data_IF_402433220372
#
_entry.id   IF_402433220372
#
_cell.length_a   1.000
_cell.length_b   1.000
_cell.length_c   1.000
_cell.angle_alpha   90.00
_cell.angle_beta   90.00
_cell.angle_gamma   90.00
#
_symmetry.space_group_name_H-M   'P 1'
#
loop_
_entity.id
_entity.type
_entity.pdbx_description
1 polymer ?
#
# COMPACT_ATOMS: atom_id res chain seq x y z
N UNK A 1 7.72 -12.35 3.25
CA UNK A 1 8.78 -13.60 2.40
C UNK A 1 10.24 -12.72 2.47
N UNK A 2 10.69 -11.73 2.33
CA UNK A 2 11.98 -11.45 2.13
C UNK A 2 12.58 -12.00 3.75
N UNK A 3 11.64 -11.53 4.88
CA UNK A 3 11.83 -12.18 6.79
C UNK A 3 12.22 -13.24 6.60
N UNK A 4 10.74 -14.28 5.97
CA UNK A 4 11.09 -15.77 6.14
C UNK A 4 11.87 -16.42 5.18
N UNK A 5 12.69 -15.69 4.30
CA UNK A 5 14.05 -16.08 3.78
C UNK A 5 15.02 -16.21 4.76
N UNK A 6 15.49 -14.85 5.43
CA UNK A 6 16.08 -15.17 6.13
C UNK A 6 16.09 -15.60 7.44
N UNK A 7 15.32 -16.09 7.82
CA UNK A 7 14.32 -16.81 9.08
C UNK A 7 14.98 -18.64 8.80
N UNK A 8 14.37 -18.61 7.68
CA UNK A 8 14.46 -20.18 7.23
C UNK A 8 15.75 -20.75 6.49
N UNK A 9 16.35 -19.77 6.02
CA UNK A 9 17.78 -20.39 4.97
C UNK A 9 17.29 -21.09 4.44
N UNK A 10 16.19 -21.38 3.36
CA UNK A 10 16.02 -22.59 2.67
C UNK A 10 17.21 -23.08 1.77
N UNK A 11 17.70 -24.36 1.18
CA UNK A 11 18.94 -24.78 0.65
C UNK A 11 18.67 -24.01 -0.33
N UNK A 12 17.22 -23.84 -1.15
CA UNK A 12 16.62 -23.32 -2.77
C UNK A 12 16.03 -21.87 -1.95
N UNK A 13 16.23 -20.85 -2.22
CA UNK A 13 15.51 -19.24 -1.92
C UNK A 13 14.68 -19.42 -2.78
N UNK A 14 14.43 -20.02 -4.38
CA UNK A 14 14.15 -19.25 -5.28
C UNK A 14 12.33 -20.50 -4.96
N UNK A 15 12.67 -21.72 -5.06
CA UNK A 15 11.64 -22.65 -5.22
C UNK A 15 10.63 -22.58 -3.19
N UNK A 16 11.80 -21.75 -2.54
CA UNK A 16 11.02 -21.22 -1.78
C UNK A 16 10.12 -20.28 -1.59
N UNK A 17 10.88 -19.31 -2.40
CA UNK A 17 9.69 -18.12 -2.69
C UNK A 17 8.53 -18.53 -3.81
N UNK A 18 8.85 -19.37 -4.39
CA UNK A 18 7.67 -20.00 -5.59
C UNK A 18 6.56 -20.12 -4.48
N UNK A 19 7.14 -21.32 -3.46
CA UNK A 19 5.83 -21.74 -2.83
C UNK A 19 5.47 -20.91 -2.04
N UNK A 20 6.27 -20.18 -1.49
CA UNK A 20 5.87 -19.27 -0.33
C UNK A 20 4.59 -18.11 -1.07
N UNK A 21 5.01 -17.80 -2.60
CA UNK A 21 3.98 -17.42 -3.24
C UNK A 21 2.74 -17.75 -3.56
N UNK A 22 2.87 -19.11 -3.33
CA UNK A 22 1.60 -19.99 -3.86
C UNK A 22 1.09 -20.09 -2.65
N UNK A 23 1.34 -20.39 -1.59
CA UNK A 23 0.79 -20.57 -0.38
C UNK A 23 0.47 -19.70 0.77
N UNK A 24 0.72 -18.50 0.78
CA UNK A 24 1.06 -17.26 1.56
C UNK A 24 -0.05 -16.10 0.53
N UNK A 25 -1.08 -16.21 1.49
CA UNK A 25 -1.74 -14.75 0.37
C UNK A 25 -1.02 -13.74 1.39
N UNK A 26 0.00 -12.29 0.40
CA UNK A 26 0.44 -11.87 1.23
C UNK A 26 -0.40 -10.49 2.08
N UNK A 27 -1.67 -10.23 1.02
CA UNK A 27 -2.70 -9.48 1.71
C UNK A 27 -3.63 -10.26 2.96
N UNK A 28 -3.47 -11.23 3.29
CA UNK A 28 -3.96 -11.52 4.46
C UNK A 28 -3.39 -11.23 5.60
N UNK A 29 -5.05 -10.76 6.38
CA UNK A 29 -4.43 -10.00 7.81
C UNK A 29 -3.21 -10.73 8.71
N UNK A 30 -2.27 -10.00 9.63
CA UNK A 30 -1.29 -10.42 10.59
C UNK A 30 -1.39 -9.00 11.77
N UNK A 31 -2.37 -9.06 12.71
CA UNK A 31 -2.98 -8.12 13.35
C UNK A 31 -2.64 -8.56 14.99
N UNK A 32 -1.87 -8.19 15.79
CA UNK A 32 -2.28 -7.32 17.49
C UNK A 32 -3.14 -6.96 17.87
N UNK A 33 -3.53 -7.36 18.96
CA UNK A 33 -4.87 -6.47 19.31
C UNK A 33 -4.31 -6.18 21.27
N UNK A 34 -3.69 -5.00 21.33
CA UNK A 34 -3.01 -5.09 22.57
C UNK A 34 -3.65 -3.84 23.48
N UNK A 35 -4.01 -3.76 25.10
CA UNK A 35 -4.12 -3.28 25.30
C UNK A 35 -4.21 -3.54 27.17
N UNK A 36 -4.71 -3.01 27.97
CA UNK A 36 -4.84 -2.75 29.30
C UNK A 36 -6.72 -3.49 29.76
N UNK A 37 -6.98 -4.07 30.91
CA UNK A 37 -8.17 -5.11 30.84
C UNK A 37 -9.02 -4.28 31.39
N UNK A 38 -10.25 -4.72 30.42
CA UNK A 38 -11.70 -3.48 29.97
C UNK A 38 -10.99 -2.20 28.77
N UNK A 39 -10.09 -2.68 28.41
CA UNK A 39 -10.01 -1.63 26.87
C UNK A 39 -10.87 -1.94 26.06
N UNK A 40 -11.84 -3.14 25.76
CA UNK A 40 -12.17 -3.31 24.59
C UNK A 40 -11.80 -4.18 23.17
N UNK A 41 -10.31 -4.56 23.91
CA UNK A 41 -9.44 -5.38 22.88
C UNK A 41 -10.42 -6.42 22.18
N UNK A 42 -11.65 -7.42 23.03
CA UNK A 42 -11.67 -8.62 22.50
C UNK A 42 -13.10 -7.96 21.45
N UNK A 43 -13.77 -7.00 21.51
CA UNK A 43 -14.49 -6.13 20.73
C UNK A 43 -14.04 -5.89 19.73
N UNK A 44 -12.70 -5.05 19.96
CA UNK A 44 -12.34 -4.65 18.41
C UNK A 44 -11.42 -6.00 17.87
N UNK A 45 -11.08 -6.93 18.45
CA UNK A 45 -10.70 -8.26 17.98
C UNK A 45 -11.68 -9.26 17.09
N UNK A 46 -12.94 -9.66 17.78
CA UNK A 46 -14.15 -10.04 16.98
C UNK A 46 -14.85 -8.93 15.88
N UNK A 47 -14.71 -7.79 16.19
CA UNK A 47 -14.68 -7.06 14.28
C UNK A 47 -14.45 -7.07 13.39
N UNK A 48 -12.86 -6.95 14.15
CA UNK A 48 -12.14 -7.22 13.04
C UNK A 48 -11.74 -8.60 11.61
N UNK A 49 -12.40 -9.98 12.94
CA UNK A 49 -12.23 -10.81 12.39
C UNK A 49 -13.64 -11.43 11.71
N UNK A 50 -14.25 -10.36 11.44
CA UNK A 50 -15.55 -10.71 10.98
C UNK A 50 -15.53 -9.59 10.12
N UNK A 51 -14.87 -8.34 10.19
CA UNK A 51 -14.38 -7.59 8.84
C UNK A 51 -13.51 -8.37 7.33
N UNK A 52 -12.35 -8.84 7.99
CA UNK A 52 -11.77 -9.02 7.77
C UNK A 52 -11.62 -11.11 7.06
N UNK A 53 -12.45 -11.74 7.46
CA UNK A 53 -12.86 -13.13 7.13
C UNK A 53 -11.39 -13.62 8.29
N UNK A 54 -11.19 -13.45 9.09
CA UNK A 54 -9.71 -13.67 9.69
C UNK A 54 -10.21 -14.13 11.14
N UNK A 55 -9.27 -15.39 11.95
CA UNK A 55 -9.35 -16.13 12.95
C UNK A 55 -8.57 -15.23 14.03
N UNK A 56 -9.64 -15.59 14.85
CA UNK A 56 -9.36 -14.84 16.46
C UNK A 56 -8.65 -16.29 16.93
N UNK A 57 -7.50 -15.65 17.65
CA UNK A 57 -6.73 -16.41 18.22
C UNK A 57 -6.19 -15.63 19.98
N UNK A 58 -6.83 -16.32 20.65
CA UNK A 58 -6.40 -15.64 22.59
C UNK A 58 -6.66 -16.96 23.20
N UNK A 59 -5.71 -16.41 24.39
CA UNK A 59 -5.59 -17.67 25.24
C UNK A 59 -6.75 -18.96 25.64
N UNK A 60 -7.99 -17.80 26.01
CA UNK A 60 -9.21 -18.69 25.79
C UNK A 60 -9.63 -19.92 24.40
N UNK A 61 -9.40 -19.14 23.51
CA UNK A 61 -9.33 -20.01 21.91
C UNK A 61 -8.62 -21.61 22.22
N UNK A 62 -7.18 -20.59 22.67
CA UNK A 62 -5.79 -21.56 22.56
C UNK A 62 -6.44 -22.76 23.64
N UNK A 63 -6.81 -22.58 24.45
CA UNK A 63 -7.22 -23.74 25.69
C UNK A 63 -8.35 -24.34 25.31
N UNK A 64 -9.56 -23.89 25.02
CA UNK A 64 -10.51 -24.28 24.82
C UNK A 64 -10.90 -26.03 24.02
N UNK A 65 -10.30 -25.82 22.44
CA UNK A 65 -9.45 -26.84 21.68
C UNK A 65 -8.80 -27.74 22.29
N UNK A 66 -9.58 -28.93 22.40
CA UNK A 66 -9.52 -30.16 23.06
C UNK A 66 -8.24 -30.99 22.14
N UNK A 67 -7.40 -30.44 20.69
CA UNK A 67 -6.81 -31.39 19.68
C UNK A 67 -5.76 -31.61 20.50
N UNK A 68 -4.77 -30.91 21.15
CA UNK A 68 -3.40 -31.04 21.04
C UNK A 68 -2.62 -31.11 22.85
N UNK A 69 -1.73 -32.35 22.50
CA UNK A 69 -1.18 -33.08 23.97
C UNK A 69 -0.46 -31.59 24.91
N UNK A 70 -0.43 -30.45 23.76
CA UNK A 70 0.49 -29.64 24.44
C UNK A 70 -0.66 -28.78 25.37
N UNK A 71 -2.31 -29.00 24.62
CA UNK A 71 -3.17 -28.27 25.30
C UNK A 71 -3.69 -28.63 26.77
N UNK A 72 -3.46 -30.27 26.72
CA UNK A 72 -3.74 -30.59 28.24
C UNK A 72 -2.77 -30.09 29.30
N UNK A 73 -1.33 -29.98 28.85
CA UNK A 73 -0.62 -29.85 29.85
C UNK A 73 -0.73 -28.39 30.42
N UNK A 74 -1.26 -27.43 29.37
CA UNK A 74 -1.30 -26.18 29.46
C UNK A 74 -2.90 -25.89 30.72
N UNK A 75 -3.52 -26.90 30.32
CA UNK A 75 -4.70 -27.23 31.24
C UNK A 75 -4.32 -27.37 32.65
N UNK A 76 -3.56 -28.57 32.53
CA UNK A 76 -2.57 -28.70 33.93
C UNK A 76 -2.28 -27.55 34.88
N UNK A 77 -1.30 -26.83 34.34
CA UNK A 77 -1.18 -25.18 35.05
C UNK A 77 -2.64 -24.65 35.53
N UNK A 78 -3.21 -24.69 34.29
CA UNK A 78 -4.41 -23.46 34.94
C UNK A 78 -5.39 -24.12 35.66
N UNK A 79 -5.48 -25.89 35.69
CA UNK A 79 -6.02 -26.50 37.24
C UNK A 79 -5.32 -26.57 38.27
N UNK A 80 -4.25 -26.38 38.34
CA UNK A 80 -2.83 -25.94 39.57
C UNK A 80 -3.04 -24.66 40.02
N UNK A 81 -3.81 -23.52 39.40
CA UNK A 81 -3.24 -22.43 39.53
C UNK A 81 -1.89 -21.52 39.29
N UNK A 82 -1.62 -22.19 38.54
CA UNK A 82 0.11 -21.69 38.16
C UNK A 82 -0.19 -20.69 36.72
N UNK A 83 1.02 -19.97 36.98
CA UNK A 83 1.45 -19.44 35.41
C UNK A 83 1.48 -19.88 34.23
N UNK A 84 1.12 -20.22 33.37
CA UNK A 84 1.91 -21.23 32.00
C UNK A 84 2.99 -20.37 31.79
N UNK A 85 4.17 -21.40 31.30
CA UNK A 85 5.05 -20.81 30.96
C UNK A 85 5.26 -20.25 29.25
N UNK A 86 5.71 -19.06 29.10
CA UNK A 86 5.79 -18.14 28.54
C UNK A 86 5.90 -19.10 26.45
N UNK A 87 7.07 -20.41 26.84
CA UNK A 87 7.45 -21.03 26.00
C UNK A 87 6.53 -22.00 25.29
N UNK A 88 5.44 -22.71 26.57
CA UNK A 88 4.05 -22.99 26.26
C UNK A 88 3.44 -22.49 25.54
N UNK A 89 3.23 -21.28 25.72
CA UNK A 89 2.11 -20.14 25.08
C UNK A 89 2.60 -20.04 23.23
N UNK A 90 4.54 -20.06 23.58
CA UNK A 90 4.38 -19.75 21.98
C UNK A 90 4.49 -20.85 21.06
N UNK A 91 4.26 -22.38 21.51
CA UNK A 91 4.78 -23.24 21.12
C UNK A 91 3.01 -23.50 20.43
N UNK A 92 1.92 -23.13 21.34
CA UNK A 92 0.65 -23.11 21.03
C UNK A 92 -0.22 -22.09 19.88
N UNK A 93 0.35 -20.80 20.12
CA UNK A 93 0.78 -20.30 19.09
C UNK A 93 1.14 -20.50 17.88
N UNK A 94 2.09 -21.24 17.61
CA UNK A 94 3.07 -21.04 16.63
C UNK A 94 2.22 -22.33 15.71
N UNK A 95 1.78 -23.61 16.71
CA UNK A 95 0.76 -24.51 15.95
C UNK A 95 -0.47 -24.00 15.50
N UNK A 96 -1.26 -22.99 16.41
CA UNK A 96 -2.66 -22.25 15.44
C UNK A 96 -2.35 -22.41 14.26
N UNK A 97 -0.85 -21.00 14.38
CA UNK A 97 -1.09 -20.53 13.20
C UNK A 97 -0.45 -20.99 11.99
N UNK A 98 -0.03 -22.29 11.88
CA UNK A 98 -0.03 -23.29 11.02
C UNK A 98 -0.73 -23.88 10.68
N UNK A 99 -1.99 -23.77 11.26
CA UNK A 99 -2.78 -24.43 10.06
C UNK A 99 -3.13 -23.72 9.06
N UNK A 100 -3.77 -24.74 7.66
CA UNK A 100 -4.52 -23.49 6.63
C UNK A 100 -5.38 -22.73 6.53
N UNK A 101 -5.74 -22.71 7.36
CA UNK A 101 -7.28 -21.37 7.76
C UNK A 101 -6.29 -20.79 8.22
N UNK A 102 -5.20 -20.20 9.18
CA UNK A 102 -4.92 -19.00 9.47
C UNK A 102 -3.63 -18.89 8.70
N UNK A 103 -3.69 -19.83 7.99
CA UNK A 103 -2.48 -19.17 6.56
C UNK A 103 -2.84 -18.29 5.20
N UNK A 104 -4.25 -18.73 5.12
CA UNK A 104 -5.51 -18.07 3.88
C UNK A 104 -6.11 -17.45 4.04
N UNK A 105 -6.66 -17.47 5.38
CA UNK A 105 -7.87 -16.20 6.07
C UNK A 105 -7.03 -15.08 6.68
N UNK A 106 -5.85 -15.33 7.13
CA UNK A 106 -5.24 -14.49 8.45
C UNK A 106 -6.00 -14.71 9.46
N UNK A 107 -4.38 -14.39 10.68
CA UNK A 107 -5.46 -14.08 12.13
C UNK A 107 -5.27 -12.93 12.60
N UNK A 108 -5.83 -12.96 13.84
CA UNK A 108 -5.93 -11.80 14.70
C UNK A 108 -5.56 -12.15 16.11
N UNK A 109 -4.68 -11.78 16.45
CA UNK A 109 -3.71 -12.33 17.91
C UNK A 109 -4.33 -11.25 19.10
N UNK A 110 -5.21 -11.78 20.05
CA UNK A 110 -5.70 -10.93 21.17
C UNK A 110 -5.18 -11.49 22.36
N UNK A 111 -4.63 -9.98 23.03
CA UNK A 111 -3.93 -9.89 24.07
C UNK A 111 -2.58 -10.62 23.78
N UNK A 112 -2.07 -11.11 22.72
CA UNK A 112 -0.83 -11.51 23.04
C UNK A 112 0.07 -10.68 22.23
N UNK A 113 1.60 -9.84 22.45
CA UNK A 113 2.24 -10.72 23.48
C UNK A 113 1.87 -10.04 25.07
N UNK A 114 1.93 -10.23 26.15
CA UNK A 114 1.65 -9.72 27.62
C UNK A 114 2.84 -9.41 28.10
N UNK A 115 4.35 -9.83 27.86
CA UNK A 115 5.23 -9.25 27.88
C UNK A 115 6.50 -9.50 26.96
N UNK A 116 7.66 -9.27 27.23
CA UNK A 116 8.73 -8.98 26.67
C UNK A 116 9.25 -10.08 26.14
N UNK A 117 9.21 -11.28 26.45
CA UNK A 117 9.67 -12.80 26.74
C UNK A 117 9.10 -13.22 25.71
N UNK A 118 7.44 -13.21 25.91
CA UNK A 118 6.62 -13.98 24.69
C UNK A 118 6.88 -12.87 23.50
N UNK A 119 7.04 -11.83 23.14
CA UNK A 119 7.01 -10.95 22.40
C UNK A 119 8.46 -11.49 21.24
N UNK A 120 9.48 -11.30 21.85
CA UNK A 120 10.70 -12.40 21.48
C UNK A 120 10.38 -13.63 21.10
N UNK A 121 9.90 -14.43 22.11
CA UNK A 121 9.50 -15.85 21.46
C UNK A 121 8.75 -15.68 19.86
N UNK A 122 7.69 -14.98 19.67
CA UNK A 122 6.96 -15.23 19.01
C UNK A 122 7.64 -15.04 17.54
N UNK A 123 8.68 -13.72 17.95
CA UNK A 123 8.95 -13.36 16.87
C UNK A 123 10.36 -14.34 16.41
N UNK A 124 10.98 -14.95 17.38
CA UNK A 124 12.31 -15.96 17.19
C UNK A 124 11.05 -17.28 16.46
N UNK A 125 10.08 -17.52 16.57
CA UNK A 125 9.08 -18.92 15.77
C UNK A 125 8.44 -18.41 14.82
N UNK A 126 8.93 -17.33 14.04
CA UNK A 126 8.73 -16.94 12.57
C UNK A 126 7.61 -15.65 12.32
N UNK A 127 6.74 -15.47 13.61
CA UNK A 127 5.22 -14.57 14.21
C UNK A 127 5.75 -13.40 13.89
N UNK A 128 5.44 -12.66 12.50
CA UNK A 128 5.70 -11.24 12.79
C UNK A 128 3.50 -10.86 12.22
N UNK A 129 3.82 -9.88 13.21
CA UNK A 129 2.49 -9.03 13.26
C UNK A 129 2.54 -7.51 12.44
N UNK A 130 1.82 -7.91 11.27
CA UNK A 130 1.77 -6.48 10.34
C UNK A 130 1.36 -5.94 10.35
N UNK A 131 0.38 -5.46 11.91
CA UNK A 131 -0.36 -4.06 12.54
C UNK A 131 0.28 -4.69 13.91
N UNK A 132 0.28 -3.59 14.64
CA UNK A 132 -0.18 -3.75 16.47
C UNK A 132 -0.88 -2.49 16.92
N UNK A 133 -2.08 -2.99 17.50
CA UNK A 133 -3.23 -2.38 17.50
C UNK A 133 -3.34 -1.69 19.04
N UNK A 134 -2.44 -0.74 19.67
CA UNK A 134 -2.55 -0.65 21.43
C UNK A 134 -3.86 0.30 22.01
N UNK A 135 -4.67 0.06 22.66
CA UNK A 135 -5.78 0.64 23.02
C UNK A 135 -4.86 0.96 24.26
N UNK A 136 -5.02 2.08 24.71
CA UNK A 136 -5.30 2.87 25.69
C UNK A 136 -6.78 3.45 26.77
N UNK A 137 -6.73 3.41 27.83
CA UNK A 137 -7.77 4.83 28.71
C UNK A 137 -7.30 4.91 29.94
N UNK A 138 -7.38 5.93 30.46
CA UNK A 138 -7.52 6.29 32.13
C UNK A 138 -7.68 4.73 32.75
N UNK A 139 -7.18 4.77 33.72
CA UNK A 139 -7.04 3.72 35.06
C UNK A 139 -8.51 3.74 35.68
N UNK A 140 -8.69 4.77 35.96
CA UNK A 140 -9.77 4.58 36.16
C UNK A 140 -11.40 4.51 35.89
N UNK A 141 -11.08 4.82 34.11
CA UNK A 141 -12.42 4.66 33.42
C UNK A 141 -12.08 2.82 33.26
N UNK A 142 -10.93 2.34 32.81
CA UNK A 142 -10.92 0.79 33.23
C UNK A 142 -11.13 0.31 33.97
N UNK A 143 -11.49 1.01 35.48
CA UNK A 143 -12.29 0.10 36.78
C UNK A 143 -13.27 0.37 36.52
N UNK A 144 -14.32 1.33 36.61
CA UNK A 144 -15.39 1.30 36.17
C UNK A 144 -16.33 -0.04 34.90
N UNK A 145 -15.62 0.59 33.95
CA UNK A 145 -15.84 -0.41 32.92
C UNK A 145 -16.07 -2.04 33.82
N UNK A 146 -14.41 -2.12 33.97
CA UNK A 146 -14.29 -3.76 34.43
C UNK A 146 -15.41 -4.28 35.56
N UNK A 147 -15.99 -2.90 36.35
CA UNK A 147 -17.34 -3.24 37.36
C UNK A 147 -18.46 -3.49 36.40
N UNK A 148 -18.51 -2.87 35.29
CA UNK A 148 -20.20 -3.13 34.49
C UNK A 148 -20.16 -4.64 34.07
N UNK A 149 -19.23 -4.98 33.77
CA UNK A 149 -19.21 -6.47 33.12
C UNK A 149 -20.09 -7.56 33.65
N UNK A 150 -20.52 -7.96 32.74
CA UNK A 150 -21.43 -9.56 32.93
C UNK A 150 -20.99 -10.76 32.09
N UNK A 151 -21.11 -11.87 32.58
CA UNK A 151 -20.60 -12.64 31.80
C UNK A 151 -22.15 -14.01 31.90
N UNK A 152 -22.47 -14.54 30.77
CA UNK A 152 -23.49 -15.62 30.90
C UNK A 152 -22.58 -16.90 30.78
N UNK A 153 -23.59 -17.44 31.42
CA UNK A 153 -22.72 -19.03 32.06
C UNK A 153 -23.15 -19.75 30.93
N UNK A 154 -23.89 -19.58 30.05
CA UNK A 154 -24.29 -20.79 29.30
C UNK A 154 -23.03 -20.61 28.05
N UNK A 155 -22.98 -19.48 27.64
CA UNK A 155 -22.35 -18.88 26.03
C UNK A 155 -20.78 -18.73 26.49
N UNK A 156 -20.45 -18.25 27.88
CA UNK A 156 -19.32 -17.22 28.52
C UNK A 156 -19.39 -16.48 27.66
N UNK A 157 -20.35 -15.35 27.16
CA UNK A 157 -20.15 -14.52 26.37
C UNK A 157 -19.97 -13.57 27.64
N UNK A 158 -19.25 -12.59 27.13
CA UNK A 158 -19.02 -11.16 28.21
C UNK A 158 -20.00 -9.67 27.81
N UNK A 159 -21.13 -9.84 27.94
CA UNK A 159 -21.45 -8.04 28.13
C UNK A 159 -21.41 -7.68 28.99
N UNK A 160 -21.76 -6.28 29.20
CA UNK A 160 -21.27 -4.63 29.78
C UNK A 160 -22.92 -3.93 29.98
N UNK A 161 -23.27 -3.38 30.97
CA UNK A 161 -24.18 -2.98 31.31
C UNK A 161 -24.60 -1.53 30.65
N UNK A 162 -23.18 -0.88 30.33
CA UNK A 162 -23.70 0.10 29.47
C UNK A 162 -23.21 0.42 28.21
N UNK A 163 -22.31 -0.50 27.57
CA UNK A 163 -22.10 -0.66 26.15
C UNK A 163 -22.34 -1.41 25.14
N UNK A 164 -22.66 -2.86 25.75
CA UNK A 164 -23.22 -3.61 25.20
C UNK A 164 -23.88 -4.78 26.22
N UNK A 165 -25.72 -4.36 26.45
CA UNK A 165 -26.65 -4.89 26.92
C UNK A 165 -27.40 -5.54 25.80
N UNK A 166 -27.26 -7.32 26.14
CA UNK A 166 -28.42 -7.88 25.58
C UNK A 166 -29.84 -7.82 25.07
N UNK A 167 -30.47 -7.91 24.02
CA UNK A 167 -31.67 -7.38 23.94
C UNK A 167 -32.84 -8.33 24.48
N UNK A 168 -32.18 -9.84 24.51
CA UNK A 168 -33.32 -10.98 25.12
C UNK A 168 -33.11 -10.70 26.56
N UNK A 169 -34.78 -10.72 26.96
CA UNK A 169 -34.34 -10.72 28.43
C UNK A 169 -34.12 -12.00 29.16
N UNK A 170 -34.31 -12.84 28.07
CA UNK A 170 -33.65 -13.93 28.70
C UNK A 170 -32.12 -14.31 29.08
N UNK A 171 -31.78 -13.67 28.24
CA UNK A 171 -30.11 -13.86 28.32
C UNK A 171 -29.68 -12.71 29.57
N UNK A 172 -30.60 -11.54 29.74
CA UNK A 172 -30.46 -10.73 30.96
C UNK A 172 -30.69 -11.19 32.07
N UNK A 173 -31.60 -12.03 32.52
CA UNK A 173 -31.68 -12.33 33.07
C UNK A 173 -30.38 -13.56 34.11
N UNK A 174 -30.19 -14.35 33.19
CA UNK A 174 -28.98 -14.90 33.49
C UNK A 174 -27.59 -14.09 33.56
N UNK A 175 -27.49 -13.45 33.03
CA UNK A 175 -26.41 -12.75 33.46
C UNK A 175 -25.59 -12.44 34.82
N UNK A 176 -24.46 -13.14 35.62
CA UNK A 176 -23.81 -13.48 36.72
C UNK A 176 -22.22 -12.12 36.25
N UNK A 177 -22.71 -11.44 37.62
CA UNK A 177 -21.11 -10.51 37.99
C UNK A 177 -20.06 -11.74 38.03
N UNK A 178 -18.87 -12.05 37.18
CA UNK A 178 -17.82 -12.16 37.10
C UNK A 178 -16.69 -12.41 38.27
N UNK A 179 -16.74 -13.80 39.18
CA UNK A 179 -16.20 -13.89 40.43
C UNK A 179 -14.67 -12.78 40.86
N UNK A 180 -14.25 -13.11 39.17
CA UNK A 180 -12.38 -12.43 39.32
C UNK A 180 -12.26 -11.12 38.84
N UNK A 181 -13.68 -10.10 39.73
CA UNK A 181 -13.47 -8.39 39.28
C UNK A 181 -13.49 -7.42 41.01
N UNK A 182 -12.75 -8.16 41.59
CA UNK A 182 -12.45 -7.35 42.50
C UNK A 182 -11.71 -6.04 42.10
N UNK A 183 -12.17 -4.68 42.71
CA UNK A 183 -11.29 -3.62 42.17
C UNK A 183 -9.50 -3.64 42.52
N UNK A 184 -9.41 -4.60 43.71
CA UNK A 184 -7.92 -4.92 43.89
C UNK A 184 -7.30 -5.42 42.91
N UNK A 185 -8.27 -6.91 42.17
CA UNK A 185 -7.64 -7.93 41.68
C UNK A 185 -7.51 -6.70 40.13
N UNK A 186 -7.95 -5.90 39.52
CA UNK A 186 -8.06 -5.15 38.32
C UNK A 186 -7.41 -4.36 38.49
N UNK A 187 -6.85 -3.49 39.95
CA UNK A 187 -5.69 -2.45 39.85
C UNK A 187 -4.40 -3.71 39.93
N UNK A 188 -4.55 -4.55 40.43
CA UNK A 188 -3.23 -5.65 40.14
C UNK A 188 -2.75 -5.64 38.42
N UNK A 189 -3.81 -5.99 37.78
CA UNK A 189 -3.92 -6.27 36.56
C UNK A 189 -3.54 -5.66 35.35
N UNK A 190 -3.70 -4.05 35.95
CA UNK A 190 -3.16 -2.72 35.61
C UNK A 190 -1.93 -2.57 35.84
N UNK A 191 -1.81 -2.71 36.92
CA UNK A 191 0.15 -2.35 37.34
C UNK A 191 0.87 -3.53 36.71
N UNK A 192 0.36 -4.96 36.37
CA UNK A 192 1.25 -5.76 35.93
C UNK A 192 1.46 -5.38 33.97
N UNK A 193 0.31 -5.04 33.58
CA UNK A 193 0.21 -4.49 32.11
C UNK A 193 1.48 -2.85 32.33
N UNK A 194 0.94 -1.90 33.03
CA UNK A 194 2.14 -0.81 32.94
C UNK A 194 3.57 -0.89 33.06
N UNK A 195 3.79 -2.10 33.60
CA UNK A 195 5.36 -2.44 33.60
C UNK A 195 5.77 -3.05 32.72
N UNK A 196 5.12 -3.86 32.06
CA UNK A 196 5.44 -4.46 30.65
C UNK A 196 5.41 -3.59 29.22
N UNK A 197 4.70 -2.99 29.67
CA UNK A 197 3.83 -1.92 28.29
C UNK A 197 5.44 -1.40 27.69
N UNK A 198 5.93 -0.83 28.15
CA UNK A 198 7.25 0.11 27.50
C UNK A 198 7.94 -0.90 26.87
N UNK A 199 8.60 -1.85 27.05
CA UNK A 199 9.15 -2.92 26.62
C UNK A 199 8.78 -3.30 25.37
N UNK A 200 7.13 -4.38 25.41
CA UNK A 200 6.56 -4.74 23.77
C UNK A 200 6.35 -3.60 23.08
N UNK A 201 6.19 -1.77 23.50
CA UNK A 201 5.97 -0.93 22.62
C UNK A 201 7.39 -0.29 21.73
N UNK A 202 8.66 -0.64 22.56
CA UNK A 202 9.27 -0.58 21.77
C UNK A 202 9.91 -1.35 20.85
N UNK A 203 9.59 -3.00 21.15
CA UNK A 203 9.99 -4.22 20.06
C UNK A 203 9.09 -3.43 18.91
N UNK A 204 7.85 -3.06 19.02
CA UNK A 204 6.80 -3.49 17.60
C UNK A 204 6.59 -1.48 17.02
N UNK A 205 7.72 -0.39 17.76
CA UNK A 205 7.37 0.38 17.16
C UNK A 205 7.30 0.95 16.07
N UNK A 206 7.76 0.33 15.12
CA UNK A 206 7.47 0.42 13.41
C UNK A 206 6.17 0.13 13.33
N UNK A 207 5.76 -0.79 13.75
CA UNK A 207 4.46 -1.40 13.55
C UNK A 207 2.66 -1.12 14.18
N UNK A 208 3.17 -0.28 15.14
CA UNK A 208 2.15 -0.10 16.41
C UNK A 208 1.49 0.93 16.33
N UNK A 209 0.60 1.46 16.64
CA UNK A 209 -0.10 2.37 16.96
C UNK A 209 -1.27 2.20 17.96
N UNK A 210 -0.75 3.41 18.75
CA UNK A 210 -1.88 3.54 20.14
C UNK A 210 -3.35 4.34 19.75
N UNK A 211 -4.13 3.71 20.47
CA UNK A 211 -5.73 4.48 20.06
C UNK A 211 -6.22 4.60 21.17
N UNK A 212 -6.62 5.42 21.70
CA UNK A 212 -7.44 6.07 22.93
C UNK A 212 -8.94 5.24 22.74
N UNK A 213 -9.25 4.24 24.04
CA UNK A 213 -10.23 3.52 24.05
C UNK A 213 -11.28 4.24 25.12
N UNK A 214 -10.90 5.79 25.50
CA UNK A 214 -11.92 6.30 25.87
C UNK A 214 -12.74 7.09 25.42
N UNK A 215 -13.37 6.20 24.50
CA UNK A 215 -14.23 7.07 23.33
C UNK A 215 -15.03 6.07 23.16
N UNK A 216 -16.30 6.60 22.24
CA UNK A 216 -17.59 5.43 21.77
C UNK A 216 -16.68 4.03 21.24
N UNK A 217 -17.20 3.01 20.92
CA UNK A 217 -16.38 1.94 20.41
C UNK A 217 -16.75 2.04 18.91
N UNK A 218 -17.69 2.78 17.86
CA UNK A 218 -17.89 2.56 16.88
C UNK A 218 -16.43 4.03 16.49
N UNK A 219 -16.00 4.65 17.16
CA UNK A 219 -15.03 5.79 16.62
C UNK A 219 -13.93 5.01 17.27
N UNK A 220 -13.29 4.10 18.02
CA UNK A 220 -12.52 3.26 18.18
C UNK A 220 -11.92 2.36 17.07
N UNK A 221 -13.41 1.65 16.52
CA UNK A 221 -13.37 0.77 15.95
C UNK A 221 -12.89 1.56 14.38
N UNK A 222 -13.34 2.77 13.89
CA UNK A 222 -12.79 2.87 12.55
C UNK A 222 -11.68 3.99 12.39
N UNK A 223 -11.02 4.09 13.69
CA UNK A 223 -9.63 4.67 13.66
C UNK A 223 -8.63 3.25 13.74
N UNK A 224 -9.04 2.36 14.26
CA UNK A 224 -8.20 1.02 14.35
C UNK A 224 -8.52 0.24 13.31
N UNK A 225 -9.44 0.37 12.13
CA UNK A 225 -10.16 0.01 10.86
C UNK A 225 -8.72 0.74 10.12
N UNK A 226 -8.54 2.43 9.93
CA UNK A 226 -8.37 3.34 9.06
C UNK A 226 -6.33 2.65 9.08
N UNK A 227 -6.14 2.35 10.37
CA UNK A 227 -4.76 1.82 10.82
C UNK A 227 -4.56 0.67 9.64
N UNK A 228 -5.49 -0.37 10.04
CA UNK A 228 -4.84 -1.80 9.82
C UNK A 228 -5.12 -1.91 7.81
N UNK A 229 -5.78 -0.72 7.31
CA UNK A 229 -6.09 -1.02 6.32
C UNK A 229 -4.97 -0.07 5.66
N UNK A 230 -4.30 0.72 6.72
CA UNK A 230 -2.84 1.00 5.97
C UNK A 230 -1.95 0.15 5.31
N UNK A 231 -1.37 0.09 3.96
CA UNK A 231 0.02 -0.33 4.08
C UNK A 231 0.87 -0.30 4.37
N UNK A 232 1.91 -1.18 5.62
CA UNK A 232 3.15 -0.97 5.88
C UNK A 232 3.55 0.04 5.00
N UNK A 233 4.68 0.94 5.06
CA UNK A 233 5.69 1.25 4.07
C UNK A 233 6.38 0.42 4.13
N UNK A 234 6.90 -0.65 3.13
CA UNK A 234 7.58 -1.88 3.02
C UNK A 234 9.13 -0.92 2.87
N UNK A 235 10.29 -1.56 3.33
CA UNK A 235 11.70 -0.59 2.95
C UNK A 235 11.58 -1.09 1.91
N UNK A 236 11.13 -1.97 1.26
CA UNK A 236 11.79 -2.32 -0.68
C UNK A 236 11.33 -0.96 -0.79
N UNK A 237 12.01 -0.53 -2.18
CA UNK A 237 12.00 1.05 -2.40
C UNK A 237 10.78 0.78 -3.49
N UNK A 238 10.07 2.13 -3.07
CA UNK A 238 8.85 2.72 -3.60
C UNK A 238 9.68 2.63 -5.43
N UNK A 239 9.25 2.04 -5.77
CA UNK A 239 9.90 1.82 -7.41
C UNK A 239 8.49 2.53 -8.07
N UNK A 240 9.39 3.99 -7.83
CA UNK A 240 8.38 5.30 -8.45
C UNK A 240 7.54 4.73 -9.99
N UNK A 241 6.55 4.47 -10.10
CA UNK A 241 5.56 4.12 -11.30
C UNK A 241 4.87 5.72 -12.50
N UNK A 242 5.43 6.41 -12.60
CA UNK A 242 4.93 7.72 -12.84
C UNK A 242 4.10 7.58 -14.13
N UNK A 243 3.13 8.09 -14.55
CA UNK A 243 1.98 8.52 -15.52
C UNK A 243 1.80 9.87 -16.00
N UNK A 244 2.45 10.16 -17.31
CA UNK A 244 2.60 11.84 -17.42
C UNK A 244 1.32 12.42 -18.36
N UNK A 245 0.47 12.74 -18.69
CA UNK A 245 -0.88 13.07 -19.84
C UNK A 245 -0.46 14.66 -19.67
N UNK A 246 -1.46 15.06 -20.63
CA UNK A 246 -1.19 16.30 -20.96
C UNK A 246 -1.14 16.68 -22.44
N UNK A 247 -1.55 17.97 -22.86
CA UNK A 247 -2.10 18.30 -24.24
C UNK A 247 -0.23 18.32 -24.86
N UNK A 248 0.04 18.60 -26.19
CA UNK A 248 1.00 19.14 -26.98
C UNK A 248 1.92 20.16 -26.21
N UNK A 249 3.29 20.66 -25.86
CA UNK A 249 3.26 22.08 -25.83
C UNK A 249 3.57 21.92 -23.70
N UNK A 250 2.97 20.42 -23.43
CA UNK A 250 2.53 21.10 -21.74
C UNK A 250 3.86 21.11 -20.63
N UNK A 251 5.10 20.51 -21.21
CA UNK A 251 6.58 20.34 -20.75
C UNK A 251 6.87 18.77 -19.93
N UNK A 252 5.21 18.23 -20.36
CA UNK A 252 5.77 17.03 -19.44
C UNK A 252 6.87 15.81 -19.97
N UNK A 253 7.75 16.42 -20.78
CA UNK A 253 8.98 15.67 -21.32
C UNK A 253 9.87 16.01 -20.85
N UNK A 254 9.93 17.43 -20.19
CA UNK A 254 10.98 17.79 -19.14
C UNK A 254 10.67 17.83 -18.48
N UNK A 255 9.66 17.33 -17.74
CA UNK A 255 9.27 16.96 -16.21
C UNK A 255 9.80 15.54 -16.17
N UNK A 256 9.14 14.28 -17.05
CA UNK A 256 9.65 13.55 -16.78
C UNK A 256 11.18 13.18 -16.75
N UNK A 257 12.35 13.65 -17.55
CA UNK A 257 13.95 14.10 -17.49
C UNK A 257 14.30 14.60 -16.01
N UNK A 258 13.76 15.65 -15.67
CA UNK A 258 13.87 15.78 -14.28
C UNK A 258 13.48 15.14 -13.13
N UNK A 259 12.42 14.44 -13.43
CA UNK A 259 12.19 13.58 -12.49
C UNK A 259 13.34 11.91 -12.77
N UNK A 260 13.59 11.52 -13.97
CA UNK A 260 14.22 10.78 -14.39
C UNK A 260 15.86 10.72 -13.46
N UNK A 261 15.85 12.05 -13.76
CA UNK A 261 17.82 12.84 -13.28
C UNK A 261 17.72 12.71 -11.98
N UNK A 262 16.79 13.04 -11.17
CA UNK A 262 16.81 13.68 -9.62
C UNK A 262 16.52 11.66 -8.85
N UNK A 263 15.79 11.35 -8.97
CA UNK A 263 15.31 9.78 -8.88
C UNK A 263 15.74 8.88 -8.86
N UNK A 264 16.64 8.77 -10.12
CA UNK A 264 17.29 7.43 -10.96
C UNK A 264 16.47 6.73 -11.61
N UNK A 265 15.75 7.29 -12.40
CA UNK A 265 13.78 6.53 -12.44
C UNK A 265 14.24 6.50 -13.97
N UNK A 266 13.64 5.24 -14.56
CA UNK A 266 13.78 5.64 -16.08
C UNK A 266 13.00 6.03 -16.83
N UNK A 267 13.08 6.74 -17.67
CA UNK A 267 12.24 7.70 -18.37
C UNK A 267 12.16 7.14 -19.98
N UNK A 268 10.90 6.87 -19.99
CA UNK A 268 9.70 6.04 -21.39
C UNK A 268 9.40 7.02 -21.75
N UNK A 269 9.55 8.01 -23.20
CA UNK A 269 8.90 8.36 -24.17
C UNK A 269 8.37 7.23 -25.43
N UNK A 270 6.84 7.12 -25.21
CA UNK A 270 6.96 6.10 -25.92
C UNK A 270 7.13 6.57 -27.66
N UNK A 271 7.49 7.81 -27.83
CA UNK A 271 7.56 7.81 -29.18
C UNK A 271 9.16 7.90 -29.75
N UNK A 272 10.00 7.94 -28.80
CA UNK A 272 11.13 8.19 -28.28
C UNK A 272 11.69 6.18 -28.78
N UNK A 273 10.71 5.48 -27.90
CA UNK A 273 11.20 3.82 -27.64
C UNK A 273 10.80 3.62 -29.08
N UNK A 274 10.15 3.95 -29.40
CA UNK A 274 9.71 3.56 -31.25
C UNK A 274 10.78 3.55 -32.51
N UNK A 275 11.44 4.88 -31.88
CA UNK A 275 12.53 5.32 -32.42
C UNK A 275 13.92 4.49 -32.45
N UNK A 276 13.89 4.21 -31.00
CA UNK A 276 15.55 3.35 -30.41
C UNK A 276 14.70 2.08 -31.20
N UNK A 277 14.34 1.39 -30.82
CA UNK A 277 13.71 0.15 -31.78
C UNK A 277 13.98 -0.13 -33.48
N UNK A 278 13.67 0.89 -33.59
CA UNK A 278 14.27 1.09 -35.26
C UNK A 278 15.42 1.51 -35.56
N UNK A 279 16.28 2.31 -34.68
CA UNK A 279 17.65 2.16 -34.97
C UNK A 279 18.60 1.14 -34.62
N UNK A 280 17.91 0.32 -33.48
CA UNK A 280 18.52 -0.72 -33.40
C UNK A 280 18.25 -2.18 -34.12
N UNK A 281 17.34 -1.71 -34.59
CA UNK A 281 16.96 -3.43 -36.03
C UNK A 281 16.32 -4.32 -34.76
N UNK A 282 15.40 -4.09 -34.21
CA UNK A 282 15.04 -5.08 -33.58
C UNK A 282 14.01 -5.88 -34.18
N UNK A 283 13.85 -7.33 -34.10
CA UNK A 283 12.18 -7.06 -34.55
C UNK A 283 11.35 -6.59 -34.54
N UNK A 284 11.19 -6.05 -33.45
CA UNK A 284 9.61 -4.56 -33.33
C UNK A 284 9.35 -3.83 -34.30
N UNK A 285 10.69 -3.40 -34.22
CA UNK A 285 11.48 -1.94 -35.06
C UNK A 285 11.50 -2.40 -36.56
N UNK A 286 11.89 -3.48 -36.87
CA UNK A 286 11.58 -3.67 -38.00
C UNK A 286 9.84 -3.79 -38.66
N UNK A 287 8.96 -4.13 -37.89
CA UNK A 287 7.84 -4.21 -37.93
C UNK A 287 6.75 -3.00 -37.80
N UNK A 288 7.87 -2.08 -37.04
CA UNK A 288 7.27 -0.83 -37.00
C UNK A 288 7.99 0.67 -38.09
N UNK A 289 8.98 0.22 -38.52
CA UNK A 289 9.49 1.04 -39.38
C UNK A 289 8.55 1.38 -40.71
N UNK A 290 7.92 0.48 -40.82
CA UNK A 290 7.14 1.65 -42.37
C UNK A 290 6.37 2.22 -41.97
N UNK A 291 6.06 2.40 -40.82
CA UNK A 291 5.11 3.39 -40.39
C UNK A 291 5.44 4.61 -39.60
N UNK A 292 7.17 4.63 -39.24
CA UNK A 292 7.54 5.70 -38.80
C UNK A 292 7.49 6.70 -40.15
N UNK A 293 8.54 5.88 -41.26
CA UNK A 293 8.68 6.72 -42.35
C UNK A 293 7.52 7.01 -43.08
N UNK A 294 6.57 6.12 -42.98
CA UNK A 294 5.49 6.88 -43.86
C UNK A 294 4.74 8.01 -43.10
N UNK A 295 5.51 8.12 -41.67
CA UNK A 295 4.57 9.23 -40.90
C UNK A 295 3.53 8.94 -40.32
N UNK A 296 2.85 7.64 -40.53
CA UNK A 296 1.58 6.86 -40.24
C UNK A 296 0.98 6.55 -38.55
N UNK A 297 0.50 6.64 -37.71
CA UNK A 297 -0.30 5.97 -37.06
C UNK A 297 0.31 4.34 -36.70
N UNK A 298 1.48 4.23 -35.55
CA UNK A 298 1.70 2.96 -35.51
C UNK A 298 0.29 2.08 -34.59
N UNK A 299 0.18 0.93 -35.15
CA UNK A 299 -1.17 -0.17 -34.22
C UNK A 299 -0.81 -0.45 -32.89
N UNK A 300 -1.79 -0.13 -31.66
CA UNK A 300 -1.66 -0.42 -30.77
C UNK A 300 -0.75 -1.52 -30.34
N UNK A 301 -1.29 -2.09 -30.35
CA UNK A 301 -0.93 -3.73 -30.44
C UNK A 301 1.00 -3.96 -30.25
N UNK A 302 1.29 -3.61 -31.09
CA UNK A 302 3.15 -3.43 -31.33
C UNK A 302 3.64 -2.27 -30.66
N UNK A 303 2.99 -0.85 -30.39
CA UNK A 303 3.08 0.11 -29.18
C UNK A 303 3.45 -0.51 -27.44
N UNK A 304 2.31 -1.58 -27.54
CA UNK A 304 1.92 -2.24 -26.47
C UNK A 304 3.14 -3.56 -26.17
N UNK A 305 3.44 -4.25 -27.31
CA UNK A 305 4.44 -5.32 -27.14
C UNK A 305 6.08 -4.42 -26.59
N UNK A 306 6.03 -3.46 -27.24
CA UNK A 306 7.73 -2.59 -27.43
C UNK A 306 7.45 -2.14 -25.51
N UNK A 307 6.48 -1.82 -25.61
CA UNK A 307 6.23 -1.18 -24.00
C UNK A 307 6.53 -1.94 -22.82
N UNK A 308 5.74 -3.24 -22.84
CA UNK A 308 5.99 -4.26 -22.04
C UNK A 308 7.37 -4.77 -22.18
N UNK A 309 7.62 -4.55 -23.06
CA UNK A 309 9.08 -5.52 -23.32
C UNK A 309 10.34 -4.81 -22.70
N UNK A 310 9.68 -2.90 -22.46
CA UNK A 310 10.83 -2.05 -22.10
C UNK A 310 10.98 -1.70 -20.40
N UNK A 311 9.19 -1.78 -20.31
CA UNK A 311 9.08 -1.73 -18.92
C UNK A 311 9.60 -2.94 -18.17
N UNK A 312 9.76 -4.24 -18.41
CA UNK A 312 10.08 -5.49 -18.26
C UNK A 312 11.67 -5.82 -17.91
N UNK A 313 12.61 -4.87 -18.23
CA UNK A 313 13.49 -4.66 -17.98
C UNK A 313 13.97 -4.32 -17.11
N UNK A 314 15.38 -5.44 -16.02
CA UNK A 314 15.78 -5.02 -14.63
C UNK A 314 15.63 -3.37 -14.30
N UNK A 315 16.33 -2.25 -15.55
CA UNK A 315 16.22 -1.05 -14.74
C UNK A 315 15.25 -0.31 -14.32
N UNK A 316 13.74 -1.06 -14.99
CA UNK A 316 12.51 -0.38 -14.89
C UNK A 316 11.86 -0.79 -13.31
N UNK A 317 12.47 -2.21 -13.63
CA UNK A 317 12.09 -3.21 -12.62
C UNK A 317 12.73 -2.35 -10.85
N UNK A 318 13.70 -2.32 -11.15
CA UNK A 318 14.58 -2.02 -9.97
C UNK A 318 14.32 -0.68 -9.62
N UNK A 319 14.74 0.68 -10.24
CA UNK A 319 14.57 1.98 -10.49
C UNK A 319 13.16 2.54 -10.55
N UNK A 320 12.28 1.61 -11.35
CA UNK A 320 11.27 2.41 -11.85
C UNK A 320 10.96 3.10 -12.67
N UNK A 321 10.03 3.66 -13.43
CA UNK A 321 9.74 4.06 -14.76
C UNK A 321 8.31 5.10 -14.49
N UNK A 322 9.15 6.43 -15.33
CA UNK A 322 8.10 7.53 -15.85
C UNK A 322 7.88 7.41 -17.31
N UNK A 323 6.42 6.85 -17.84
CA UNK A 323 6.26 6.92 -18.57
C UNK A 323 5.37 8.27 -19.35
N UNK A 324 5.69 8.25 -20.62
CA UNK A 324 5.09 9.92 -21.11
C UNK A 324 4.88 9.08 -22.60
N UNK A 325 3.91 9.80 -23.03
CA UNK A 325 3.04 9.87 -24.74
C UNK A 325 2.42 8.50 -25.27
N UNK A 326 1.62 7.56 -24.22
CA UNK A 326 1.28 6.40 -23.46
C UNK A 326 0.55 6.56 -22.44
N UNK A 327 -0.58 5.98 -22.44
CA UNK A 327 -2.02 5.84 -23.12
C UNK A 327 -2.19 7.45 -23.97
N UNK A 328 -2.86 7.13 -24.76
CA UNK A 328 -4.11 8.41 -25.38
C UNK A 328 -5.12 7.99 -25.73
N UNK A 329 -5.57 7.05 -25.27
CA UNK A 329 -7.10 6.86 -24.88
C UNK A 329 -7.29 5.84 -24.08
N UNK A 330 -8.86 5.63 -23.74
CA UNK A 330 -8.92 4.53 -22.59
C UNK A 330 -8.66 3.39 -22.99
N UNK A 331 -8.92 2.67 -24.18
CA UNK A 331 -8.13 1.09 -24.76
C UNK A 331 -7.35 1.02 -24.81
N UNK A 332 -6.36 1.89 -24.91
CA UNK A 332 -4.75 1.97 -24.46
C UNK A 332 -4.56 1.94 -23.22
N UNK A 333 -5.28 2.53 -21.98
CA UNK A 333 -5.30 2.36 -20.87
C UNK A 333 -5.73 1.16 -20.34
N UNK A 334 -6.80 0.30 -20.68
CA UNK A 334 -6.94 -0.77 -19.93
C UNK A 334 -6.42 -1.79 -20.94
N UNK A 335 -5.64 -1.91 -22.12
CA UNK A 335 -4.20 -2.40 -22.34
C UNK A 335 -3.29 -2.51 -21.94
N UNK A 336 -2.47 -1.72 -21.26
CA UNK A 336 -1.68 -1.31 -20.04
C UNK A 336 -2.39 -2.22 -17.94
N UNK A 337 -3.76 -2.12 -18.59
CA UNK A 337 -4.17 -2.75 -17.14
C UNK A 337 -3.62 -4.68 -17.62
N UNK A 338 -4.45 -4.50 -18.16
CA UNK A 338 -4.27 -6.33 -18.91
C UNK A 338 -2.79 -6.57 -18.78
N UNK A 339 -2.13 -5.69 -19.07
CA UNK A 339 -0.68 -5.82 -19.24
C UNK A 339 -0.12 -6.02 -17.92
N UNK A 340 -0.87 -5.75 -16.98
CA UNK A 340 -0.39 -5.57 -15.00
C UNK A 340 0.75 -4.67 -15.41
N UNK A 341 0.66 -3.40 -15.97
CA UNK A 341 1.86 -2.60 -16.40
C UNK A 341 0.83 -0.83 -15.31
N UNK A 342 0.85 -1.52 -13.62
CA UNK A 342 -0.17 -0.28 -13.35
C UNK A 342 0.72 1.02 -12.83
N UNK A 343 0.33 1.87 -12.85
CA UNK A 343 1.20 3.00 -12.32
C UNK A 343 0.72 3.41 -11.32
N UNK A 344 1.58 3.91 -10.64
CA UNK A 344 1.36 4.35 -9.12
C UNK A 344 0.75 5.35 -8.66
N UNK A 345 1.35 6.66 -9.49
CA UNK A 345 0.95 8.00 -9.81
C UNK A 345 0.49 8.05 -11.27
N UNK A 346 -0.21 9.52 -11.63
CA UNK A 346 -1.13 9.81 -12.38
C UNK A 346 -0.76 10.85 -12.66
N UNK A 347 -0.46 11.93 -13.40
CA UNK A 347 -0.47 13.10 -13.47
C UNK A 347 -1.01 13.85 -15.12
N UNK A 348 -2.10 14.67 -14.90
CA UNK A 348 -2.42 15.55 -16.31
C UNK A 348 -2.39 17.07 -15.97
N UNK A 349 -1.84 17.58 -16.97
CA UNK A 349 -0.96 18.82 -17.34
C UNK A 349 -1.76 19.07 -17.71
N UNK A 350 -2.12 20.29 -17.38
CA UNK A 350 -3.61 21.31 -17.94
C UNK A 350 -2.86 22.77 -18.12
N UNK A 351 -2.78 22.84 -19.97
CA UNK A 351 -2.33 24.27 -20.55
C UNK A 351 -3.36 24.65 -21.51
N UNK A 352 -3.51 26.22 -20.54
CA UNK A 352 -4.67 26.88 -21.92
C UNK A 352 -4.10 27.09 -23.22
N UNK A 353 -5.20 26.70 -24.59
CA UNK A 353 -5.33 27.06 -25.94
C UNK A 353 -4.32 28.02 -26.40
N UNK A 354 -4.24 29.15 -25.98
CA UNK A 354 -3.35 30.61 -26.29
C UNK A 354 -1.80 29.88 -25.85
N UNK A 355 -1.50 29.90 -24.45
CA UNK A 355 -0.45 29.25 -24.14
C UNK A 355 0.46 28.11 -24.80
N UNK A 356 -0.53 27.03 -25.65
CA UNK A 356 -0.27 26.18 -26.45
C UNK A 356 0.51 26.12 -27.60
N UNK A 357 -0.16 27.60 -28.41
CA UNK A 357 -0.12 27.62 -29.81
C UNK A 357 1.66 28.89 -29.26
N UNK A 358 1.05 29.43 -28.44
CA UNK A 358 2.62 30.36 -27.96
C UNK A 358 3.83 29.56 -28.14
N UNK A 359 3.57 28.52 -26.75
CA UNK A 359 5.01 27.51 -26.75
C UNK A 359 5.20 26.73 -27.91
N UNK A 360 4.05 26.43 -29.14
CA UNK A 360 5.04 25.52 -30.20
C UNK A 360 5.03 26.10 -31.42
N UNK A 361 4.49 27.39 -31.04
CA UNK A 361 4.93 28.13 -32.36
C UNK A 361 6.32 28.72 -32.36
N UNK A 362 6.81 28.78 -31.17
CA UNK A 362 8.19 29.42 -30.81
C UNK A 362 9.27 28.24 -30.62
N UNK A 363 8.60 27.09 -30.57
CA UNK A 363 9.25 25.87 -30.57
C UNK A 363 10.43 25.84 -32.04
N UNK A 364 12.16 25.69 -32.01
CA UNK A 364 13.18 25.01 -32.61
C UNK A 364 13.58 24.14 -32.48
N UNK A 365 13.63 23.31 -33.26
CA UNK A 365 14.27 22.18 -33.14
C UNK A 365 15.89 21.65 -34.17
N UNK A 366 16.91 21.54 -33.09
CA UNK A 366 18.17 21.72 -34.17
C UNK A 366 18.33 19.85 -35.50
N UNK A 367 18.37 20.30 -36.04
CA UNK A 367 18.42 19.30 -37.37
C UNK A 367 19.34 17.74 -37.36
N UNK A 368 21.00 18.35 -36.42
CA UNK A 368 21.97 17.63 -36.08
C UNK A 368 21.82 16.69 -35.15
N UNK A 369 21.70 17.51 -33.64
CA UNK A 369 21.76 17.20 -33.09
C UNK A 369 19.75 16.54 -32.00
N UNK A 370 18.88 16.80 -32.69
CA UNK A 370 17.44 16.60 -32.64
C UNK A 370 17.14 17.22 -31.21
N UNK A 371 18.34 18.37 -30.68
CA UNK A 371 17.60 18.86 -29.11
C UNK A 371 16.61 20.06 -29.85
N UNK A 372 16.06 20.03 -28.49
CA UNK A 372 14.37 21.03 -28.68
C UNK A 372 14.93 22.40 -28.19
N UNK A 373 14.58 23.59 -28.65
CA UNK A 373 15.16 24.89 -28.31
C UNK A 373 13.76 26.21 -28.37
N UNK A 374 13.56 26.95 -27.45
CA UNK A 374 12.57 27.87 -27.70
C UNK A 374 12.74 29.44 -27.45
N UNK A 375 12.62 29.85 -28.35
CA UNK A 375 13.14 31.63 -28.37
C UNK A 375 13.77 32.04 -26.68
N UNK A 376 12.32 32.02 -26.23
CA UNK A 376 12.25 32.95 -24.53
C UNK A 376 13.21 31.70 -23.84
N UNK A 377 12.73 30.65 -23.35
CA UNK A 377 12.69 29.92 -22.42
C UNK A 377 14.06 29.10 -22.43
N UNK A 378 14.33 28.48 -23.57
CA UNK A 378 15.57 27.70 -23.54
C UNK A 378 15.76 28.03 -25.11
N UNK A 379 16.67 29.44 -24.84
CA UNK A 379 17.61 29.94 -26.35
C UNK A 379 18.68 28.99 -26.86
N UNK A 380 19.18 29.37 -28.14
CA UNK A 380 20.00 28.50 -28.22
C UNK A 380 21.63 28.68 -27.68
N UNK A 381 22.48 27.92 -27.50
CA UNK A 381 23.61 28.29 -26.25
C UNK A 381 24.84 28.80 -27.05
N UNK A 382 24.91 29.21 -28.63
CA UNK A 382 25.57 29.25 -29.50
C UNK A 382 25.03 30.02 -30.81
N UNK A 383 25.77 30.73 -31.12
CA UNK A 383 25.17 31.23 -32.73
C UNK A 383 25.22 30.09 -33.56
N UNK A 384 26.30 29.22 -33.58
CA UNK A 384 25.98 28.03 -34.96
C UNK A 384 24.47 27.35 -34.54
N UNK A 385 24.43 27.49 -33.46
CA UNK A 385 23.21 25.99 -33.42
C UNK A 385 22.46 27.32 -33.81
N UNK A 386 22.10 28.57 -33.03
CA UNK A 386 20.70 29.08 -33.46
C UNK A 386 20.51 29.39 -35.04
N UNK A 387 21.40 29.89 -35.55
CA UNK A 387 21.40 29.48 -37.28
C UNK A 387 21.09 29.09 -37.99
N UNK A 388 20.69 27.36 -37.20
CA UNK A 388 20.56 25.85 -38.41
C UNK A 388 19.20 25.64 -37.37
N UNK A 389 18.78 26.17 -36.59
CA UNK A 389 17.06 25.67 -35.86
C UNK A 389 16.18 25.83 -36.70
N UNK A 390 15.50 25.09 -36.94
CA UNK A 390 14.51 25.21 -38.05
C UNK A 390 13.12 24.55 -37.35
N UNK A 391 11.91 25.33 -37.58
CA UNK A 391 10.73 24.54 -37.24
C UNK A 391 10.27 23.06 -36.91
N UNK A 392 9.95 22.56 -36.36
CA UNK A 392 9.44 21.15 -36.56
C UNK A 392 7.78 21.45 -37.53
N UNK A 393 7.99 20.25 -38.52
CA UNK A 393 6.41 20.20 -39.21
C UNK A 393 5.57 19.97 -38.40
N UNK A 394 5.39 19.30 -37.46
CA UNK A 394 4.76 18.81 -36.30
C UNK A 394 4.11 20.07 -35.73
N UNK A 395 4.51 21.48 -35.70
CA UNK A 395 4.38 22.38 -34.69
C UNK A 395 3.78 23.75 -35.74
N UNK A 396 3.32 22.87 -36.92
CA UNK A 396 2.69 24.08 -37.57
C UNK A 396 0.98 23.86 -37.01
N UNK A 397 0.76 25.32 -37.18
CA UNK A 397 -0.95 25.69 -36.97
C UNK A 397 -1.61 24.55 -36.83
N UNK A 398 -1.92 24.03 -38.08
CA UNK A 398 -2.95 23.06 -38.68
C UNK A 398 -2.48 21.26 -37.90
N UNK A 399 -1.48 21.34 -37.61
CA UNK A 399 -1.06 19.97 -37.10
C UNK A 399 -1.26 20.02 -35.51
N UNK A 400 -1.07 21.34 -35.08
CA UNK A 400 -1.00 21.34 -33.46
C UNK A 400 -2.81 21.25 -33.52
N UNK A 401 -3.46 22.00 -34.02
CA UNK A 401 -4.81 21.91 -33.76
C UNK A 401 -5.34 20.71 -33.91
N UNK A 402 -5.23 19.69 -35.01
CA UNK A 402 -5.64 18.16 -35.24
C UNK A 402 -4.89 17.45 -34.13
N UNK A 403 -4.01 17.60 -33.50
CA UNK A 403 -3.23 17.40 -32.50
C UNK A 403 -4.56 16.89 -30.84
N UNK A 404 -4.32 18.31 -30.84
CA UNK A 404 -5.63 19.08 -29.79
C UNK A 404 -6.84 18.48 -29.56
N UNK A 405 -7.37 18.17 -31.20
CA UNK A 405 -8.69 18.04 -30.83
C UNK A 405 -8.94 16.34 -30.54
N UNK A 406 -7.80 15.82 -31.27
CA UNK A 406 -7.48 14.08 -30.66
C UNK A 406 -7.59 13.83 -29.16
N UNK A 407 -6.34 15.59 -28.57
CA UNK A 407 -6.39 15.54 -26.93
C UNK A 407 -7.78 14.97 -26.37
N UNK A 408 -8.43 16.51 -26.69
CA UNK A 408 -9.53 17.08 -25.58
C UNK A 408 -10.40 16.47 -26.36
N UNK A 409 -10.77 15.02 -27.27
CA UNK A 409 -12.05 14.00 -27.70
C UNK A 409 -11.79 13.32 -26.44
N UNK A 410 -10.40 12.50 -26.35
CA UNK A 410 -10.11 11.60 -25.58
C UNK A 410 -9.61 11.63 -23.59
N UNK A 411 -9.30 13.21 -23.19
CA UNK A 411 -9.20 13.72 -22.26
C UNK A 411 -10.30 13.23 -20.88
N UNK A 412 -11.36 13.55 -21.52
CA UNK A 412 -12.36 13.55 -19.91
C UNK A 412 -12.70 11.70 -20.01
N UNK A 413 -12.64 10.91 -20.84
CA UNK A 413 -12.51 9.87 -20.42
C UNK A 413 -11.50 8.97 -20.06
N UNK A 414 -10.16 9.54 -20.30
CA UNK A 414 -9.33 9.42 -19.55
C UNK A 414 -9.00 9.85 -18.19
N UNK A 415 -9.54 10.86 -17.49
CA UNK A 415 -9.47 11.52 -16.78
C UNK A 415 -10.51 10.44 -15.33
N UNK A 416 -11.83 9.98 -16.22
CA UNK A 416 -12.47 9.16 -15.41
C UNK A 416 -12.01 7.82 -15.25
N UNK A 417 -11.26 7.30 -16.38
CA UNK A 417 -10.44 6.04 -15.68
C UNK A 417 -9.32 6.24 -14.66
N UNK A 418 -8.63 7.44 -14.43
CA UNK A 418 -8.02 7.90 -13.78
C UNK A 418 -8.37 8.42 -12.38
N UNK A 419 -9.07 7.95 -11.58
CA UNK A 419 -10.20 8.83 -10.97
C UNK A 419 -9.23 9.46 -9.72
N UNK A 420 -7.71 8.63 -9.32
CA UNK A 420 -6.78 8.92 -8.68
C UNK A 420 -5.59 9.66 -9.39
N UNK A 421 -5.72 10.29 -10.60
CA UNK A 421 -4.33 11.88 -10.67
C UNK A 421 -4.52 12.97 -10.23
N UNK A 422 -3.03 13.41 -10.29
CA UNK A 422 -3.37 14.66 -9.87
C UNK A 422 -3.16 16.27 -11.14
N UNK A 423 -3.83 16.39 -10.81
CA UNK A 423 -3.94 17.56 -11.77
C UNK A 423 -2.72 19.05 -11.83
N UNK A 424 -1.73 19.13 -12.81
CA UNK A 424 -0.56 20.22 -12.85
C UNK A 424 -1.09 21.00 -13.67
N UNK A 425 -0.97 22.31 -13.10
CA UNK A 425 -0.90 24.16 -13.65
C UNK A 425 0.27 24.01 -14.29
N UNK A 426 -0.07 23.25 -15.62
CA UNK A 426 1.24 23.50 -16.90
C UNK A 426 1.68 24.75 -17.62
N UNK A 427 0.95 26.04 -16.74
CA UNK A 427 1.07 27.47 -17.41
C UNK A 427 1.93 27.87 -16.21
N UNK A 428 3.13 27.57 -15.86
CA UNK A 428 3.30 27.72 -14.28
C UNK A 428 5.29 27.54 -15.01
N UNK A 429 6.14 28.55 -14.42
CA UNK A 429 7.65 27.56 -14.13
C UNK A 429 8.10 26.44 -14.35
N UNK A 430 8.91 25.18 -15.05
CA UNK A 430 9.36 24.32 -14.81
C UNK A 430 9.75 23.94 -13.78
N UNK A 431 9.95 24.54 -12.86
CA UNK A 431 10.69 24.41 -11.10
C UNK A 431 9.43 24.35 -10.57
N UNK A 432 8.61 25.24 -10.42
CA UNK A 432 7.48 25.43 -9.38
C UNK A 432 6.50 23.81 -10.27
N UNK A 433 6.50 23.65 -11.60
CA UNK A 433 6.14 22.28 -12.08
C UNK A 433 6.39 21.27 -11.22
N UNK A 434 7.65 21.24 -11.14
CA UNK A 434 8.18 20.01 -10.67
C UNK A 434 8.72 20.00 -8.97
N UNK A 435 8.82 21.16 -8.32
CA UNK A 435 8.56 20.91 -6.84
C UNK A 435 6.52 20.47 -6.70
N UNK A 436 5.55 20.95 -7.41
CA UNK A 436 4.42 20.35 -7.60
C UNK A 436 4.60 18.91 -7.57
N UNK A 437 5.38 18.46 -8.56
CA UNK A 437 5.07 16.92 -9.00
C UNK A 437 5.62 16.26 -7.71
N UNK A 438 6.60 16.61 -7.14
CA UNK A 438 7.39 15.52 -5.87
C UNK A 438 6.57 16.18 -5.13
N UNK A 439 6.06 17.40 -4.69
CA UNK A 439 5.01 16.83 -3.56
C UNK A 439 3.78 15.89 -3.21
N UNK A 440 3.49 15.85 -4.41
CA UNK A 440 2.40 15.03 -4.80
C UNK A 440 3.30 13.18 -4.75
N UNK A 441 4.57 12.97 -5.50
CA UNK A 441 5.28 11.57 -5.37
C UNK A 441 5.42 11.33 -3.84
N UNK A 442 5.51 12.08 -2.93
CA UNK A 442 5.74 12.00 -1.58
C UNK A 442 4.43 11.61 -0.89
N UNK A 443 3.06 12.24 -1.00
CA UNK A 443 1.96 11.35 -0.62
C UNK A 443 1.69 10.12 -0.27
N UNK A 444 0.94 9.66 0.30
CA UNK A 444 0.24 8.15 0.23
C UNK A 444 -0.32 7.45 -0.56
N UNK A 445 0.05 6.18 -1.27
CA UNK A 445 -0.33 5.83 -2.59
C UNK A 445 -1.86 5.79 -2.83
N UNK A 446 -2.46 6.23 -3.75
CA UNK A 446 -3.88 5.85 -3.97
C UNK A 446 -4.28 4.43 -3.61
N UNK A 447 -5.16 3.94 -2.34
CA UNK A 447 -5.68 2.85 -2.16
C UNK A 447 -6.62 2.14 -3.24
N UNK A 448 -6.26 0.72 -3.98
CA UNK A 448 -6.88 0.21 -4.80
C UNK A 448 -8.39 0.23 -4.44
N UNK A 449 -9.28 0.74 -5.05
CA UNK A 449 -11.05 0.55 -5.42
C UNK A 449 -11.04 -1.39 -5.17
N UNK A 450 -11.83 -1.97 -4.28
CA UNK A 450 -11.93 -2.94 -4.29
C UNK A 450 -12.50 -3.52 -5.49
#
# INVERSE_FOLDING_TARGET
>A
MLEELLIHKPDDPIEFMINHLKQNNDDAPRICVLGPPASGKTTVAMWLCKHFNAIRVSQETLLFKEALRQTEEAKAYKERNQKIPNALWANLIQERLSNVDCIKQGWILEGFPENQEQAWMLQSSGIFPRHVVMLYAPDTVLIERSGGKRLDPLTQEVFHTTFDWPSDPLVQERLVKPEDLSEQEVSKKLLEYHRNFPEIFHIYQKVLKSINADQPSVDVLSQVLAFVQTRHRSAAPFTPRILFFGPPGSGKSLQAALIAQKYDVVNICCGQLLKEAVADNTKLGELVKPYIDSGGPVPNNLVLKLLTERLSSLDCLSHGWVLSGFPRDVEQGEQLQKAQINPNRVFFFNLPYESIMERLSQRRTDPVTGERYHTTFRPAPTPEIQARLRQNPKDEEENIEKRLNIYYSNVKALEDFYQDAFYVNADQDPYVIFEFIESCIIKPLPCRKP
#
